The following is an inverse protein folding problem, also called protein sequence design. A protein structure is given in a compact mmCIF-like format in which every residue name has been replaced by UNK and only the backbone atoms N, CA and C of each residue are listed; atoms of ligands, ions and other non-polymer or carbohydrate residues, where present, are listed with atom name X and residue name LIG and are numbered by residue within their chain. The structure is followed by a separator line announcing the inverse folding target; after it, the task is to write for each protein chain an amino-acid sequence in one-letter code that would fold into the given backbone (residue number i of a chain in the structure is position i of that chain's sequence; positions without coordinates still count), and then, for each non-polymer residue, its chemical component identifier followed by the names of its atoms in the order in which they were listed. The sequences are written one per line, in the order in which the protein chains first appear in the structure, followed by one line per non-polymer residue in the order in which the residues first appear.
data_IF_670141072739
#
_entry.id   IF_670141072739
#
_cell.length_a   1.000
_cell.length_b   1.000
_cell.length_c   1.000
_cell.angle_alpha   90.00
_cell.angle_beta   90.00
_cell.angle_gamma   90.00
#
_symmetry.space_group_name_H-M   'P 1'
#
loop_
_entity.id
_entity.type
_entity.pdbx_description
1 polymer ?
#
# COMPACT_ATOMS: atom_id res chain seq x y z
N UNK A 1 -2.46 15.98 43.50
CA UNK A 1 -1.91 14.42 42.95
C UNK A 1 -2.74 13.16 43.03
N UNK A 2 -3.86 13.34 44.53
CA UNK A 2 -4.28 12.43 44.29
C UNK A 2 -5.60 12.16 43.36
N UNK A 3 -6.70 13.41 43.16
CA UNK A 3 -7.26 13.57 42.22
C UNK A 3 -6.89 13.25 40.72
N UNK A 4 -5.76 13.45 40.37
CA UNK A 4 -4.92 13.06 38.86
C UNK A 4 -5.09 11.40 38.81
N UNK A 5 -4.75 10.49 39.78
CA UNK A 5 -4.25 9.31 40.00
C UNK A 5 -5.67 8.79 39.74
N UNK A 6 -6.65 9.11 40.96
CA UNK A 6 -8.23 8.60 40.75
C UNK A 6 -8.87 8.89 39.26
N UNK A 7 -8.63 9.66 38.54
CA UNK A 7 -9.19 10.65 37.78
C UNK A 7 -8.40 9.43 36.25
N UNK A 8 -7.07 9.17 36.16
CA UNK A 8 -6.55 8.36 35.14
C UNK A 8 -6.95 6.46 35.81
N UNK A 9 -6.96 6.54 36.74
CA UNK A 9 -7.82 5.10 37.35
C UNK A 9 -9.06 4.55 36.18
N UNK A 10 -9.48 5.44 36.97
CA UNK A 10 -10.85 5.52 36.08
C UNK A 10 -11.16 5.37 34.53
N UNK A 11 -10.25 6.49 34.01
CA UNK A 11 -10.38 6.62 32.48
C UNK A 11 -9.26 5.26 32.12
N UNK A 12 -8.67 4.71 32.30
CA UNK A 12 -7.54 3.17 31.83
C UNK A 12 -8.60 2.07 32.11
N UNK A 13 -9.60 1.87 32.89
CA UNK A 13 -10.64 1.19 33.16
C UNK A 13 -11.76 0.99 32.33
N UNK A 14 -11.97 2.39 32.05
CA UNK A 14 -13.46 2.73 31.36
C UNK A 14 -12.77 2.47 29.79
N UNK A 15 -11.45 2.74 29.67
CA UNK A 15 -10.62 2.58 27.96
C UNK A 15 -10.48 1.02 28.29
N UNK A 16 -10.13 0.69 28.74
CA UNK A 16 -9.96 -1.15 28.52
C UNK A 16 -11.69 -2.00 28.19
N UNK A 17 -12.48 -1.88 29.15
CA UNK A 17 -14.12 -1.93 28.75
C UNK A 17 -14.53 -1.71 27.67
N UNK A 18 -14.15 0.09 27.62
CA UNK A 18 -14.71 -0.21 26.04
C UNK A 18 -14.27 -0.56 25.05
N UNK A 19 -13.06 -0.87 24.95
CA UNK A 19 -11.70 -0.90 24.01
C UNK A 19 -12.19 -2.96 23.65
N UNK A 20 -12.45 -3.85 25.23
CA UNK A 20 -12.75 -4.72 25.33
C UNK A 20 -14.35 -5.46 24.33
N UNK A 21 -15.26 -4.17 24.96
CA UNK A 21 -16.69 -4.13 24.30
C UNK A 21 -17.04 -3.79 22.64
N UNK A 22 -16.23 -2.73 22.40
CA UNK A 22 -16.37 -2.34 21.12
C UNK A 22 -15.18 -2.63 20.26
N UNK A 23 -14.37 -3.99 20.21
CA UNK A 23 -13.34 -4.25 19.87
C UNK A 23 -12.95 -3.85 18.14
N UNK A 24 -11.43 -3.17 17.57
CA UNK A 24 -11.96 -2.97 16.60
C UNK A 24 -11.77 -4.01 15.63
N UNK A 25 -12.84 -3.97 14.83
CA UNK A 25 -12.86 -5.53 13.95
C UNK A 25 -11.65 -5.12 12.67
N UNK A 26 -11.25 -6.04 12.93
CA UNK A 26 -9.91 -6.00 11.89
C UNK A 26 -10.13 -7.03 10.28
N UNK A 27 -9.70 -6.61 9.53
CA UNK A 27 -9.96 -7.32 8.01
C UNK A 27 -8.93 -8.10 7.48
N UNK A 28 -9.12 -9.70 7.77
CA UNK A 28 -8.07 -10.40 7.68
C UNK A 28 -7.14 -9.82 6.28
N UNK A 29 -5.63 -9.65 6.30
CA UNK A 29 -5.14 -9.26 5.36
C UNK A 29 -4.58 -10.30 3.99
N UNK A 30 -4.88 -9.93 2.84
CA UNK A 30 -4.62 -10.66 1.64
C UNK A 30 -2.87 -11.38 1.97
N UNK A 31 -3.65 -12.84 2.04
CA UNK A 31 -2.08 -13.49 2.00
C UNK A 31 -2.06 -14.10 0.37
N UNK A 32 -0.76 -14.81 0.42
CA UNK A 32 0.27 -15.10 -0.42
C UNK A 32 -1.05 -16.43 -1.28
N UNK A 33 -1.06 -17.54 0.31
CA UNK A 33 -1.72 -18.34 0.37
C UNK A 33 -3.53 -17.95 -0.12
N UNK A 34 -4.08 -17.67 0.38
CA UNK A 34 -5.54 -17.53 0.52
C UNK A 34 -5.63 -16.97 -1.41
N UNK A 35 -5.15 -16.15 -1.22
CA UNK A 35 -5.22 -15.55 -3.31
C UNK A 35 -4.70 -16.42 -4.24
N UNK A 36 -3.61 -17.28 -3.64
CA UNK A 36 -3.31 -18.43 -4.91
C UNK A 36 -4.40 -19.36 -4.99
N UNK A 37 -4.91 -20.10 -3.69
CA UNK A 37 -6.41 -21.09 -3.37
C UNK A 37 -7.38 -20.17 -4.05
N UNK A 38 -8.14 -18.75 -3.86
CA UNK A 38 -9.13 -18.56 -4.64
C UNK A 38 -9.22 -18.18 -5.89
N UNK A 39 -7.93 -17.68 -6.17
CA UNK A 39 -7.48 -17.24 -7.68
C UNK A 39 -6.64 -18.05 -8.18
N UNK A 40 -6.54 -18.91 -8.80
CA UNK A 40 -5.39 -19.60 -9.38
C UNK A 40 -4.96 -19.12 -10.19
N UNK A 41 -6.06 -19.21 -11.47
CA UNK A 41 -5.79 -18.52 -13.15
C UNK A 41 -5.27 -17.08 -12.90
N UNK A 42 -5.19 -16.69 -11.96
CA UNK A 42 -5.29 -15.39 -11.89
C UNK A 42 -3.76 -14.87 -11.22
N UNK A 43 -3.63 -15.70 -10.43
CA UNK A 43 -2.51 -15.56 -9.55
C UNK A 43 -0.92 -16.06 -10.67
N UNK A 44 -1.40 -17.43 -11.08
CA UNK A 44 -0.52 -17.70 -12.47
C UNK A 44 -0.54 -16.92 -13.51
N UNK A 45 -1.21 -15.80 -13.57
CA UNK A 45 -1.41 -15.02 -15.25
C UNK A 45 -0.33 -13.91 -13.97
N UNK A 46 -0.45 -13.82 -13.10
CA UNK A 46 0.49 -12.24 -12.39
C UNK A 46 1.30 -12.76 -12.13
N UNK A 47 2.42 -14.29 -11.99
CA UNK A 47 3.39 -14.94 -11.85
C UNK A 47 4.14 -14.74 -13.34
N UNK A 48 3.46 -15.30 -14.06
CA UNK A 48 3.73 -15.16 -15.67
C UNK A 48 4.02 -13.65 -16.33
N UNK A 49 3.74 -12.71 -15.66
CA UNK A 49 3.77 -11.25 -15.93
C UNK A 49 5.30 -10.89 -15.17
N UNK A 50 5.47 -11.62 -14.21
CA UNK A 50 6.50 -11.19 -13.47
C UNK A 50 7.66 -12.11 -14.14
N UNK A 51 7.15 -12.94 -14.53
CA UNK A 51 8.77 -13.80 -15.35
C UNK A 51 8.81 -13.08 -16.39
N UNK A 52 7.62 -11.95 -17.63
CA UNK A 52 7.73 -11.76 -18.58
C UNK A 52 8.74 -10.45 -18.56
N UNK A 53 8.67 -10.24 -17.36
CA UNK A 53 8.98 -8.28 -17.15
C UNK A 53 8.10 -7.45 -17.21
N UNK A 54 6.62 -8.08 -17.22
CA UNK A 54 5.72 -6.89 -17.65
C UNK A 54 4.56 -7.19 -16.20
N UNK A 55 4.66 -7.66 -15.37
CA UNK A 55 4.88 -7.57 -13.60
C UNK A 55 4.46 -6.06 -13.42
N UNK A 56 3.79 -5.80 -12.25
CA UNK A 56 3.59 -4.06 -11.86
C UNK A 56 4.67 -3.78 -11.50
N UNK A 57 5.83 -4.73 -10.25
CA UNK A 57 6.72 -4.37 -9.82
C UNK A 57 8.40 -4.90 -10.84
N UNK A 58 8.05 -5.27 -12.02
CA UNK A 58 9.03 -5.62 -13.14
C UNK A 58 8.97 -4.44 -14.23
N UNK A 59 7.90 -3.97 -14.04
CA UNK A 59 8.12 -2.40 -14.93
C UNK A 59 7.94 -1.42 -14.00
N UNK A 60 8.18 -1.64 -13.01
CA UNK A 60 8.05 0.13 -11.57
C UNK A 60 8.56 1.10 -12.31
N UNK A 61 10.20 0.67 -12.00
CA UNK A 61 10.91 1.93 -12.27
C UNK A 61 11.80 2.20 -10.98
N UNK A 62 12.95 3.16 -10.52
CA UNK A 62 13.02 3.58 -9.48
C UNK A 62 12.15 3.51 -8.57
N UNK A 63 12.08 3.42 -6.93
CA UNK A 63 13.94 2.57 -6.33
C UNK A 63 14.42 1.19 -6.86
N UNK A 64 14.06 0.09 -7.50
CA UNK A 64 13.85 -0.94 -7.54
C UNK A 64 14.20 -1.50 -8.69
N UNK A 65 13.95 -0.84 -10.27
CA UNK A 65 14.62 -1.44 -11.47
C UNK A 65 14.57 -0.20 -12.47
N UNK A 66 15.02 -0.29 -13.79
CA UNK A 66 15.08 0.58 -14.51
C UNK A 66 13.50 0.79 -15.20
N UNK A 67 12.50 0.40 -15.07
CA UNK A 67 11.52 -0.17 -15.61
C UNK A 67 10.51 1.27 -15.20
N UNK A 68 9.66 1.11 -16.56
CA UNK A 68 8.87 2.98 -16.52
C UNK A 68 7.63 3.02 -16.45
N UNK A 69 7.09 1.82 -16.60
CA UNK A 69 5.78 1.55 -16.86
C UNK A 69 4.54 2.09 -15.38
N UNK A 70 4.97 2.29 -14.36
CA UNK A 70 4.38 3.11 -13.17
C UNK A 70 5.52 3.55 -12.15
N UNK A 71 6.04 4.82 -13.00
CA UNK A 71 6.82 5.75 -12.87
C UNK A 71 6.17 6.85 -12.82
N UNK A 72 5.84 7.63 -11.44
CA UNK A 72 4.86 8.80 -10.89
C UNK A 72 5.60 9.52 -11.12
N UNK A 73 6.89 10.42 -11.02
CA UNK A 73 7.29 11.33 -11.18
C UNK A 73 8.56 11.43 -11.61
N UNK A 74 8.95 12.74 -12.56
CA UNK A 74 10.49 12.64 -12.82
C UNK A 74 11.66 12.71 -11.82
N UNK A 75 10.55 12.96 -10.15
CA UNK A 75 11.46 13.38 -8.90
C UNK A 75 12.17 11.48 -8.51
N UNK A 76 11.20 10.65 -8.98
CA UNK A 76 11.51 9.30 -8.77
C UNK A 76 12.70 8.85 -9.62
N UNK A 77 12.85 9.26 -11.15
CA UNK A 77 13.85 8.93 -11.54
C UNK A 77 15.12 9.35 -11.21
N UNK A 78 14.76 10.52 -10.84
CA UNK A 78 16.69 10.57 -9.97
C UNK A 78 16.93 10.05 -8.90
N UNK A 79 15.71 9.59 -8.19
CA UNK A 79 16.09 8.56 -7.19
C UNK A 79 17.40 7.72 -7.16
N UNK A 80 17.22 7.23 -8.50
CA UNK A 80 18.19 6.07 -8.55
C UNK A 80 17.79 4.53 -7.86
N UNK A 81 18.12 3.84 -8.68
CA UNK A 81 18.37 2.63 -8.00
C UNK A 81 19.11 1.73 -6.58
N UNK A 82 18.01 1.48 -5.36
CA UNK A 82 18.81 1.47 -4.06
C UNK A 82 18.03 0.44 -3.59
N UNK A 83 16.64 0.03 -4.21
CA UNK A 83 16.72 -1.38 -3.78
C UNK A 83 16.36 -2.25 -4.94
N UNK A 84 17.50 -2.84 -5.28
CA UNK A 84 17.10 -3.60 -6.78
C UNK A 84 16.13 -4.72 -7.18
N UNK A 85 15.25 -4.95 -7.03
CA UNK A 85 14.46 -6.02 -7.72
C UNK A 85 14.74 -6.54 -8.92
N UNK A 86 14.52 -7.76 -9.39
CA UNK A 86 14.71 -8.53 -10.33
C UNK A 86 13.35 -9.31 -9.97
N UNK A 87 11.96 -9.17 -10.69
CA UNK A 87 10.78 -9.74 -9.98
C UNK A 87 10.86 -11.09 -10.88
N UNK A 88 11.58 -11.33 -11.80
CA UNK A 88 11.75 -12.98 -12.80
C UNK A 88 12.47 -13.29 -11.69
N UNK A 89 13.96 -13.33 -11.09
CA UNK A 89 14.84 -13.99 -10.39
C UNK A 89 14.09 -13.77 -9.01
N UNK A 90 13.84 -12.64 -8.12
CA UNK A 90 13.22 -12.84 -6.90
C UNK A 90 12.02 -13.20 -6.46
N UNK A 91 11.09 -13.09 -7.59
CA UNK A 91 9.62 -13.35 -7.48
C UNK A 91 9.08 -14.98 -7.79
N UNK A 92 10.72 -15.54 -8.57
CA UNK A 92 9.85 -16.46 -9.36
C UNK A 92 10.93 -17.86 -9.44
N UNK A 93 11.88 -17.29 -10.26
CA UNK A 93 12.86 -18.49 -10.44
C UNK A 93 13.96 -18.87 -9.27
N UNK A 94 14.30 -18.11 -8.53
CA UNK A 94 15.10 -18.27 -6.74
C UNK A 94 13.45 -19.00 -5.86
N UNK A 95 12.55 -18.52 -5.57
CA UNK A 95 11.62 -19.23 -5.24
C UNK A 95 11.24 -21.05 -5.38
N UNK A 96 11.16 -20.90 -6.48
CA UNK A 96 11.43 -22.27 -7.09
C UNK A 96 12.48 -23.02 -7.48
N UNK A 97 13.51 -22.26 -7.56
CA UNK A 97 14.95 -22.98 -7.21
C UNK A 97 15.05 -23.85 -5.57
N UNK A 98 14.30 -23.08 -4.64
CA UNK A 98 14.44 -23.20 -3.08
C UNK A 98 13.58 -24.57 -3.48
N UNK A 99 12.45 -24.42 -3.71
CA UNK A 99 11.24 -25.36 -3.54
C UNK A 99 11.99 -26.95 -4.33
N UNK A 100 12.66 -26.60 -5.13
CA UNK A 100 13.19 -27.68 -6.33
C UNK A 100 14.04 -28.52 -5.00
N UNK A 101 14.68 -28.10 -4.01
CA UNK A 101 14.93 -28.70 -2.55
C UNK A 101 14.48 -29.58 -2.35
N UNK A 102 13.26 -29.48 -2.22
CA UNK A 102 12.29 -30.91 -1.64
C UNK A 102 11.57 -30.68 -2.57
N UNK A 103 11.41 -30.34 -3.81
CA UNK A 103 10.21 -31.34 -5.04
C UNK A 103 10.98 -31.02 -6.02
N UNK A 104 12.36 -31.93 -6.37
CA UNK A 104 13.24 -32.33 -7.40
C UNK A 104 12.13 -32.67 -9.10
N UNK A 105 11.33 -32.16 -8.91
CA UNK A 105 10.15 -32.18 -9.99
C UNK A 105 10.37 -31.27 -10.63
N UNK A 106 10.58 -29.93 -10.51
CA UNK A 106 10.68 -28.95 -10.42
C UNK A 106 11.91 -28.54 -11.02
N UNK A 107 13.07 -29.25 -11.08
CA UNK A 107 14.55 -29.09 -11.15
C UNK A 107 14.43 -29.01 -13.13
N UNK A 108 14.05 -29.80 -13.75
CA UNK A 108 13.80 -30.13 -15.03
C UNK A 108 13.14 -28.65 -15.76
N UNK A 109 12.28 -28.26 -15.40
CA UNK A 109 11.70 -27.09 -16.10
C UNK A 109 12.24 -26.03 -15.50
N UNK A 110 12.81 -25.39 -14.70
CA UNK A 110 13.94 -24.71 -14.05
C UNK A 110 15.04 -24.53 -15.10
N UNK A 111 15.53 -25.65 -15.48
CA UNK A 111 16.71 -25.94 -16.13
C UNK A 111 16.63 -25.31 -17.82
N UNK A 112 15.39 -26.07 -18.51
CA UNK A 112 14.66 -26.15 -19.81
C UNK A 112 14.87 -24.48 -19.68
N UNK A 113 14.09 -23.54 -18.79
CA UNK A 113 14.04 -22.23 -18.76
C UNK A 113 15.30 -21.59 -18.82
N UNK A 114 15.94 -21.62 -18.00
CA UNK A 114 17.43 -21.35 -17.77
C UNK A 114 18.47 -21.57 -18.76
N UNK A 115 18.51 -22.29 -19.50
CA UNK A 115 18.79 -22.96 -20.41
C UNK A 115 18.46 -21.98 -21.37
N UNK A 116 17.32 -21.38 -21.87
CA UNK A 116 16.55 -21.09 -23.16
C UNK A 116 17.17 -19.01 -23.38
N UNK A 117 17.36 -18.89 -24.96
CA UNK A 117 18.00 -17.64 -24.71
C UNK A 117 16.43 -16.85 -23.95
N UNK A 118 17.16 -15.23 -23.53
CA UNK A 118 16.08 -14.26 -23.26
C UNK A 118 15.11 -14.59 -23.73
N UNK A 119 15.01 -14.05 -25.22
CA UNK A 119 13.86 -14.34 -26.25
C UNK A 119 13.17 -15.47 -26.34
N UNK A 120 13.18 -16.60 -26.40
CA UNK A 120 12.87 -17.62 -25.84
C UNK A 120 12.11 -18.04 -24.97
N UNK A 121 12.86 -17.74 -23.66
CA UNK A 121 11.80 -17.09 -22.26
C UNK A 121 10.95 -16.34 -22.72
N UNK A 122 11.03 -14.75 -23.29
CA UNK A 122 10.04 -14.09 -23.17
C UNK A 122 8.67 -14.49 -24.09
N UNK A 123 9.17 -15.24 -25.24
CA UNK A 123 8.11 -15.76 -26.66
C UNK A 123 7.01 -16.66 -25.79
N UNK A 124 7.80 -17.83 -24.85
CA UNK A 124 7.38 -18.51 -24.08
C UNK A 124 6.01 -18.13 -22.86
N UNK A 125 6.67 -17.07 -22.21
CA UNK A 125 6.31 -16.78 -21.10
C UNK A 125 4.72 -15.67 -21.77
N UNK A 126 5.16 -15.25 -22.60
CA UNK A 126 3.85 -14.09 -23.17
C UNK A 126 2.96 -14.93 -24.02
N UNK A 127 3.48 -16.04 -24.78
CA UNK A 127 2.38 -16.93 -25.21
C UNK A 127 1.27 -17.85 -24.10
N UNK A 128 1.89 -18.21 -22.87
CA UNK A 128 1.35 -18.91 -21.90
C UNK A 128 0.41 -17.50 -21.34
N UNK A 129 0.85 -16.43 -21.03
CA UNK A 129 0.06 -15.77 -20.46
C UNK A 129 -1.49 -14.76 -21.38
N UNK A 130 -0.75 -15.31 -22.59
CA UNK A 130 -2.22 -14.89 -23.71
C UNK A 130 -3.28 -16.14 -23.35
N UNK A 131 -2.74 -17.39 -23.48
CA UNK A 131 -3.59 -18.34 -23.23
C UNK A 131 -4.34 -18.84 -21.76
N UNK A 132 -3.64 -18.46 -20.76
CA UNK A 132 -4.25 -18.00 -19.43
C UNK A 132 -5.50 -17.21 -19.21
N UNK A 133 -5.22 -15.91 -19.99
CA UNK A 133 -5.93 -14.96 -19.63
C UNK A 133 -7.64 -15.17 -20.54
N UNK A 134 -7.32 -15.94 -21.89
CA UNK A 134 -8.35 -16.46 -22.66
C UNK A 134 -8.86 -17.70 -22.85
N UNK A 135 -8.22 -18.43 -22.08
CA UNK A 135 -8.60 -20.25 -21.94
C UNK A 135 -7.97 -21.02 -20.46
N UNK A 136 -7.90 -19.83 -19.43
CA UNK A 136 -7.24 -20.57 -17.96
C UNK A 136 -8.15 -21.16 -17.58
N UNK A 137 -8.16 -22.58 -16.97
CA UNK A 137 -9.11 -23.57 -16.53
C UNK A 137 -8.37 -23.86 -15.27
N UNK A 138 -9.30 -24.56 -14.30
CA UNK A 138 -8.86 -25.26 -12.93
C UNK A 138 -9.27 -26.66 -12.98
N UNK A 139 -8.09 -27.94 -13.40
CA UNK A 139 -8.64 -29.01 -13.49
C UNK A 139 -7.74 -30.08 -12.39
N UNK A 140 -8.33 -31.09 -11.66
CA UNK A 140 -7.50 -31.13 -10.53
C UNK A 140 -6.40 -30.34 -10.04
N UNK A 141 -6.72 -29.46 -9.33
CA UNK A 141 -5.89 -28.47 -8.45
C UNK A 141 -4.87 -27.33 -9.40
N UNK A 142 -5.05 -28.24 -10.43
CA UNK A 142 -3.78 -27.38 -11.49
C UNK A 142 -4.49 -26.36 -12.34
N UNK A 143 -3.90 -25.78 -13.21
CA UNK A 143 -4.02 -24.40 -14.23
C UNK A 143 -3.51 -25.52 -15.27
N UNK A 144 -4.70 -25.37 -16.09
CA UNK A 144 -4.16 -25.72 -17.62
C UNK A 144 -5.07 -24.48 -18.76
N UNK A 145 -3.89 -24.56 -19.77
CA UNK A 145 -4.34 -24.09 -21.19
C UNK A 145 -4.36 -24.88 -22.31
N UNK A 146 -5.20 -24.11 -23.28
CA UNK A 146 -4.92 -25.79 -24.79
C UNK A 146 -3.32 -24.85 -24.98
N UNK A 147 -3.12 -26.35 -26.02
CA UNK A 147 -1.69 -26.98 -26.34
C UNK A 147 -1.17 -25.44 -27.15
N UNK A 148 -0.33 -25.55 -26.98
CA UNK A 148 0.66 -23.97 -27.61
C UNK A 148 2.31 -24.00 -27.15
N UNK A 149 2.80 -23.44 -27.80
CA UNK A 149 4.31 -22.65 -27.60
C UNK A 149 4.54 -22.21 -26.49
N UNK A 150 4.88 -23.12 -24.90
CA UNK A 150 5.04 -21.76 -24.11
C UNK A 150 6.26 -22.38 -23.16
N UNK A 151 6.54 -23.52 -23.63
CA UNK A 151 8.26 -24.48 -23.31
C UNK A 151 7.81 -24.84 -21.78
N UNK A 152 8.95 -24.59 -20.91
CA UNK A 152 8.98 -25.61 -19.29
C UNK A 152 8.02 -24.10 -18.90
N UNK A 153 7.30 -23.60 -19.11
CA UNK A 153 6.25 -22.14 -18.49
C UNK A 153 5.57 -22.68 -17.84
N UNK A 154 4.17 -23.79 -18.51
CA UNK A 154 3.27 -24.00 -17.85
C UNK A 154 3.47 -24.91 -16.45
N UNK A 155 4.71 -26.05 -16.51
CA UNK A 155 5.43 -26.46 -15.54
C UNK A 155 5.71 -25.34 -14.20
N UNK A 156 6.43 -24.64 -14.29
CA UNK A 156 7.06 -23.79 -13.82
C UNK A 156 5.86 -22.89 -12.51
N UNK A 157 4.62 -22.32 -13.34
CA UNK A 157 3.40 -21.77 -12.47
C UNK A 157 2.84 -22.37 -12.52
N UNK A 158 2.55 -23.62 -12.68
CA UNK A 158 1.55 -24.50 -11.86
C UNK A 158 3.00 -25.10 -10.22
N UNK A 159 3.97 -24.93 -10.73
CA UNK A 159 4.78 -25.19 -9.30
C UNK A 159 4.91 -24.16 -8.61
N UNK A 160 4.92 -22.68 -9.05
CA UNK A 160 4.77 -21.87 -8.18
C UNK A 160 3.54 -21.58 -7.86
N UNK A 161 1.87 -22.32 -7.97
CA UNK A 161 1.00 -22.26 -7.63
C UNK A 161 0.55 -22.97 -6.74
N UNK A 162 1.31 -24.00 -6.48
CA UNK A 162 1.28 -25.19 -5.43
C UNK A 162 1.87 -24.64 -4.48
N UNK A 163 3.53 -24.09 -4.90
CA UNK A 163 4.14 -23.10 -3.53
C UNK A 163 3.33 -22.04 -2.24
N UNK A 164 2.75 -21.36 -3.41
CA UNK A 164 1.58 -20.06 -3.39
C UNK A 164 0.51 -21.07 -2.45
N UNK A 165 -0.20 -21.73 -2.76
CA UNK A 165 -1.13 -22.55 -1.96
C UNK A 165 -0.64 -23.24 -0.65
N UNK A 166 0.80 -23.87 -0.34
CA UNK A 166 1.14 -24.50 0.92
C UNK A 166 1.56 -23.40 1.61
N UNK A 167 1.78 -21.95 1.08
CA UNK A 167 1.86 -20.71 2.31
C UNK A 167 3.84 -20.78 2.18
N UNK A 168 4.58 -21.70 1.68
CA UNK A 168 5.88 -22.11 1.62
C UNK A 168 6.55 -20.71 0.82
N UNK A 169 5.90 -19.96 -0.38
CA UNK A 169 5.92 -19.18 -1.18
C UNK A 169 6.37 -17.91 -0.20
N UNK A 170 5.47 -17.34 1.16
CA UNK A 170 5.74 -16.47 1.90
C UNK A 170 7.28 -16.44 2.53
N UNK A 171 7.85 -17.65 2.68
CA UNK A 171 9.14 -17.87 3.59
C UNK A 171 9.84 -18.04 2.31
N UNK A 172 9.62 -18.44 1.34
CA UNK A 172 10.42 -18.48 0.00
C UNK A 172 11.12 -17.07 -0.39
N UNK A 173 10.10 -16.18 -0.50
CA UNK A 173 10.42 -14.38 -0.96
C UNK A 173 11.38 -13.96 0.73
N UNK A 174 11.03 -14.18 1.52
CA UNK A 174 11.99 -13.42 2.36
C UNK A 174 13.42 -13.92 2.61
N UNK A 175 13.35 -15.28 2.07
CA UNK A 175 14.57 -16.07 2.76
C UNK A 175 16.21 -15.49 2.22
N UNK A 176 16.63 -14.45 3.01
CA UNK A 176 18.08 -14.74 2.33
C UNK A 176 18.50 -15.31 3.18
N UNK A 177 19.74 -16.47 2.43
CA UNK A 177 20.21 -17.36 2.99
C UNK A 177 21.94 -16.63 4.27
N UNK A 178 21.75 -15.32 3.85
CA UNK A 178 23.33 -14.50 4.59
C UNK A 178 22.91 -14.27 5.51
N UNK A 179 21.60 -14.24 6.31
CA UNK A 179 21.21 -13.66 7.93
C UNK A 179 20.18 -14.17 8.54
N UNK A 180 20.38 -14.14 9.78
CA UNK A 180 19.61 -15.02 10.78
C UNK A 180 18.49 -14.52 11.01
N UNK A 181 18.65 -13.06 11.45
CA UNK A 181 17.12 -11.93 11.37
C UNK A 181 16.63 -11.51 10.55
N UNK A 182 15.37 -11.72 10.45
CA UNK A 182 14.78 -11.34 9.43
C UNK A 182 13.58 -10.20 9.55
N UNK A 183 14.40 -8.98 8.75
CA UNK A 183 13.53 -7.71 9.09
C UNK A 183 13.39 -7.33 7.90
N UNK A 184 13.96 -7.66 6.51
CA UNK A 184 13.44 -7.01 4.96
C UNK A 184 12.33 -8.15 4.69
N UNK A 185 11.31 -7.72 4.50
CA UNK A 185 9.82 -8.21 4.24
C UNK A 185 9.49 -8.01 2.70
N UNK A 186 10.38 -7.24 2.06
CA UNK A 186 10.13 -6.34 0.64
C UNK A 186 9.54 -7.00 -0.27
N UNK A 187 10.41 -8.03 -0.74
CA UNK A 187 9.56 -9.33 -1.71
C UNK A 187 8.82 -10.02 -1.28
N UNK A 188 8.36 -10.59 -0.17
CA UNK A 188 6.85 -10.76 0.22
C UNK A 188 5.44 -9.65 -0.06
N UNK A 189 5.94 -8.22 0.75
CA UNK A 189 4.98 -7.38 0.46
C UNK A 189 4.83 -6.69 -0.97
N UNK A 190 6.00 -7.27 -1.81
CA UNK A 190 5.67 -6.42 -3.42
C UNK A 190 5.06 -7.80 -4.18
N UNK A 191 5.04 -8.74 -3.54
CA UNK A 191 4.85 -9.89 -4.91
C UNK A 191 3.38 -10.06 -5.15
N UNK A 192 2.26 -9.34 -4.59
CA UNK A 192 0.81 -9.17 -4.57
C UNK A 192 0.45 -8.15 -5.14
N UNK A 193 1.48 -7.10 -5.80
CA UNK A 193 1.33 -6.02 -5.88
C UNK A 193 0.79 -5.77 -7.37
N UNK A 194 -0.17 -4.87 -7.65
CA UNK A 194 -1.20 -4.91 -8.54
C UNK A 194 -2.13 -5.43 -8.70
N UNK A 195 -2.40 -6.40 -9.51
CA UNK A 195 -3.82 -6.67 -9.81
C UNK A 195 -5.01 -7.48 -8.39
N UNK A 196 -3.47 -8.49 -7.70
CA UNK A 196 -4.46 -9.26 -6.70
C UNK A 196 -5.10 -8.17 -5.91
N UNK A 197 -4.39 -6.90 -5.23
CA UNK A 197 -4.41 -5.94 -4.73
C UNK A 197 -5.74 -4.99 -5.15
N UNK A 198 -5.38 -4.74 -6.45
CA UNK A 198 -6.89 -4.12 -7.12
C UNK A 198 -8.45 -4.53 -6.80
N UNK A 199 -8.27 -6.01 -7.03
CA UNK A 199 -9.06 -6.82 -7.49
C UNK A 199 -9.86 -7.11 -5.56
N UNK A 200 -8.91 -7.30 -4.83
CA UNK A 200 -9.24 -7.31 -3.49
C UNK A 200 -9.68 -5.81 -2.66
N UNK A 201 -9.10 -4.88 -3.25
CA UNK A 201 -9.76 -3.47 -2.77
C UNK A 201 -11.22 -2.91 -3.47
N UNK A 202 -11.45 -3.51 -4.50
CA UNK A 202 -12.71 -2.70 -5.50
C UNK A 202 -14.02 -3.10 -5.15
N UNK A 203 -14.13 -4.61 -4.55
CA UNK A 203 -15.69 -4.58 -3.92
C UNK A 203 -15.81 -3.72 -2.41
N UNK A 204 -14.55 -3.27 -1.70
CA UNK A 204 -14.65 -2.40 -0.58
C UNK A 204 -14.54 -1.12 -1.18
N UNK A 205 -14.68 -0.85 -1.40
CA UNK A 205 -14.80 0.48 -2.16
C UNK A 205 -13.20 1.10 -2.03
N UNK A 206 -12.23 0.57 -2.22
CA UNK A 206 -11.00 1.00 -1.56
C UNK A 206 -10.18 1.41 -2.12
N UNK A 207 -10.45 1.87 -3.71
CA UNK A 207 -9.95 2.11 -4.81
C UNK A 207 -9.92 4.20 -4.36
N UNK A 208 -8.84 4.93 -5.15
CA UNK A 208 -8.73 6.24 -5.06
C UNK A 208 -9.52 7.27 -5.49
N UNK A 209 -10.28 6.75 -6.89
CA UNK A 209 -11.05 7.28 -7.18
C UNK A 209 -12.92 6.79 -6.54
N UNK A 210 -12.63 5.99 -5.67
CA UNK A 210 -13.85 5.67 -4.53
C UNK A 210 -13.94 5.96 -3.53
N UNK A 211 -12.74 7.15 -2.89
CA UNK A 211 -12.84 8.08 -1.60
C UNK A 211 -11.80 6.84 -0.89
N UNK A 212 -11.16 5.63 -1.36
CA UNK A 212 -10.90 4.90 -0.22
C UNK A 212 -10.34 4.74 0.78
N UNK A 213 -9.75 5.69 0.89
CA UNK A 213 -9.00 6.53 2.25
C UNK A 213 -9.45 6.60 3.11
N UNK A 214 -11.09 7.22 2.80
CA UNK A 214 -11.91 7.30 4.44
C UNK A 214 -12.40 6.21 4.49
N UNK A 215 -12.55 5.18 3.46
CA UNK A 215 -13.45 3.93 4.09
C UNK A 215 -12.75 3.33 4.91
N UNK A 216 -13.45 2.92 5.77
CA UNK A 216 -12.48 0.83 6.09
C UNK A 216 -13.24 -0.22 5.40
N UNK A 217 -12.12 -0.73 5.88
CA UNK A 217 -11.62 -2.34 5.12
C UNK A 217 -12.90 -3.03 5.84
N UNK A 218 -13.69 -2.65 6.92
CA UNK A 218 -14.68 -3.20 7.33
C UNK A 218 -16.01 -2.34 7.42
N UNK A 219 -17.02 -3.79 6.39
CA UNK A 219 -18.27 -2.60 6.25
C UNK A 219 -18.93 -2.56 7.63
N UNK A 220 -19.60 -1.15 7.25
CA UNK A 220 -20.09 -0.39 8.65
C UNK A 220 -19.39 0.22 9.82
N UNK A 221 -18.04 -0.18 9.18
CA UNK A 221 -17.02 0.70 10.26
C UNK A 221 -16.57 2.14 10.15
N UNK A 222 -16.67 2.67 10.94
CA UNK A 222 -16.51 3.89 10.26
C UNK A 222 -14.96 4.25 9.61
N UNK A 223 -14.61 4.97 8.89
CA UNK A 223 -13.08 5.10 8.11
C UNK A 223 -12.70 6.55 8.42
N UNK A 224 -11.50 6.65 8.19
CA UNK A 224 -10.61 8.22 8.18
C UNK A 224 -11.53 9.31 7.99
N UNK A 225 -12.61 9.48 8.58
CA UNK A 225 -13.32 10.70 7.76
C UNK A 225 -12.27 12.37 7.69
N UNK A 226 -11.20 12.08 8.62
CA UNK A 226 -10.35 13.43 8.33
C UNK A 226 -9.40 13.84 7.29
N UNK A 227 -9.30 12.25 6.79
CA UNK A 227 -8.71 12.37 5.04
C UNK A 227 -9.66 12.38 4.36
N UNK A 228 -10.74 12.82 4.33
CA UNK A 228 -11.73 13.39 3.44
C UNK A 228 -10.99 14.93 2.32
N UNK A 229 -10.45 15.85 3.51
CA UNK A 229 -9.45 17.04 2.66
C UNK A 229 -8.52 16.64 1.48
N UNK A 230 -7.45 15.81 1.80
CA UNK A 230 -6.57 15.17 0.90
C UNK A 230 -7.15 14.51 -0.31
N UNK A 231 -8.44 13.32 0.35
CA UNK A 231 -8.74 12.73 -0.66
C UNK A 231 -9.81 13.44 -2.31
N UNK A 232 -9.97 14.77 -1.88
CA UNK A 232 -10.63 15.68 -2.11
C UNK A 232 -9.82 15.64 -3.51
N UNK A 233 -8.63 16.25 -3.43
CA UNK A 233 -7.98 16.46 -4.43
C UNK A 233 -8.07 15.33 -5.71
N UNK A 234 -8.04 14.02 -5.02
CA UNK A 234 -7.62 12.66 -5.71
C UNK A 234 -8.78 13.08 -7.12
N UNK A 235 -10.10 13.64 -6.32
CA UNK A 235 -11.26 13.37 -7.11
C UNK A 235 -11.41 15.23 -8.26
N UNK A 236 -10.64 15.18 -8.68
CA UNK A 236 -10.12 16.33 -9.56
C UNK A 236 -10.05 15.53 -11.33
N UNK A 237 -10.77 16.22 -11.84
CA UNK A 237 -10.73 15.17 -13.23
C UNK A 237 -9.19 14.86 -13.94
N UNK A 238 -8.47 16.18 -13.70
CA UNK A 238 -7.51 16.28 -14.39
C UNK A 238 -6.22 15.26 -13.11
N UNK A 239 -6.33 14.96 -11.97
CA UNK A 239 -6.17 14.23 -10.68
C UNK A 239 -6.43 12.63 -11.24
N UNK A 240 -7.84 12.30 -11.16
CA UNK A 240 -8.35 11.36 -11.03
C UNK A 240 -7.71 10.30 -12.47
N UNK A 241 -7.44 11.34 -13.51
CA UNK A 241 -7.26 10.46 -14.83
C UNK A 241 -5.70 10.50 -15.14
N UNK A 242 -5.26 10.90 -14.38
CA UNK A 242 -3.44 10.50 -14.53
C UNK A 242 -3.02 9.67 -13.85
N UNK A 243 -1.71 9.01 -14.80
CA UNK A 243 -1.21 7.53 -14.42
C UNK A 243 -0.50 8.00 -12.72
N UNK A 244 -0.32 8.94 -12.46
CA UNK A 244 0.38 9.68 -11.44
C UNK A 244 -0.29 10.51 -10.51
N UNK A 245 -1.58 10.27 -10.19
CA UNK A 245 -2.46 10.80 -9.22
C UNK A 245 -1.90 11.35 -7.85
N UNK A 246 -1.03 10.20 -7.23
CA UNK A 246 -0.54 10.03 -5.91
C UNK A 246 0.76 10.77 -6.19
N UNK A 247 1.31 11.27 -6.64
CA UNK A 247 2.12 12.65 -6.80
C UNK A 247 2.02 13.62 -6.91
N UNK A 248 1.09 13.58 -7.59
CA UNK A 248 0.02 15.01 -8.04
C UNK A 248 -0.17 15.38 -6.81
N UNK A 249 -1.34 14.79 -6.31
CA UNK A 249 -2.17 14.67 -4.94
C UNK A 249 -1.06 15.23 -3.73
N UNK A 250 0.04 14.34 -3.67
CA UNK A 250 1.34 14.81 -2.34
C UNK A 250 1.57 15.95 -3.18
N UNK A 251 2.06 16.88 -4.20
CA UNK A 251 2.69 17.77 -4.80
C UNK A 251 2.08 19.01 -4.86
N UNK A 252 0.14 18.88 -4.58
CA UNK A 252 -0.90 20.09 -4.10
C UNK A 252 -0.56 20.12 -2.54
N UNK A 253 -0.36 18.71 -1.92
CA UNK A 253 -1.00 19.10 -0.37
C UNK A 253 0.23 19.41 -0.17
N UNK A 254 1.61 19.54 -0.29
CA UNK A 254 2.81 20.12 0.27
C UNK A 254 3.36 21.85 -0.49
N UNK A 255 2.38 22.30 -1.62
CA UNK A 255 2.10 23.23 -2.06
C UNK A 255 1.57 23.30 -0.75
N UNK A 256 0.29 23.50 -0.50
CA UNK A 256 -0.66 24.30 0.44
C UNK A 256 -0.42 24.29 1.94
N UNK A 257 0.63 23.14 2.29
CA UNK A 257 1.18 23.65 3.18
C UNK A 257 2.81 23.98 3.48
N UNK A 258 3.26 24.26 2.53
CA UNK A 258 3.87 25.36 2.43
C UNK A 258 3.54 26.74 2.29
N UNK A 259 2.78 26.77 1.60
CA UNK A 259 2.25 28.51 1.53
C UNK A 259 1.29 28.49 3.27
N UNK A 260 0.81 27.39 3.77
CA UNK A 260 0.28 27.68 5.46
C UNK A 260 1.69 28.10 6.21
N UNK A 261 3.00 26.87 6.05
CA UNK A 261 3.87 26.88 6.92
C UNK A 261 4.55 28.87 6.76
N UNK A 262 4.55 29.14 5.58
CA UNK A 262 5.17 30.28 4.87
C UNK A 262 4.33 31.31 5.32
N UNK A 263 2.82 31.23 5.74
CA UNK A 263 2.29 32.23 5.78
C UNK A 263 2.48 33.61 6.76
N UNK A 264 3.09 32.88 8.23
CA UNK A 264 3.49 34.22 8.81
C UNK A 264 4.73 35.35 7.67
N UNK A 265 5.23 34.90 7.09
CA UNK A 265 5.97 36.03 6.51
C UNK A 265 6.00 36.35 5.02
N UNK A 266 4.48 35.93 4.70
CA UNK A 266 4.26 36.37 3.32
C UNK A 266 3.41 37.83 3.54
N UNK A 267 4.11 39.11 2.88
CA UNK A 267 3.57 40.14 3.43
C UNK A 267 1.99 40.34 2.79
N UNK A 268 1.72 40.53 3.82
CA UNK A 268 -0.04 41.07 3.48
C UNK A 268 -1.41 39.44 3.69
N UNK A 269 -0.69 38.36 3.22
CA UNK A 269 -1.24 36.91 3.67
C UNK A 269 -1.30 36.48 4.92
N UNK A 270 -0.16 37.63 6.05
CA UNK A 270 -0.38 37.39 7.39
C UNK A 270 -1.21 37.75 8.08
N UNK A 271 -1.78 38.89 7.28
CA UNK A 271 -2.74 39.77 7.78
C UNK A 271 -4.31 39.37 7.64
N UNK A 272 -4.45 38.11 6.41
CA UNK A 272 -5.28 37.58 5.98
C UNK A 272 -6.57 37.11 7.29
N UNK A 273 -5.79 36.48 8.37
CA UNK A 273 -6.72 35.89 9.29
C UNK A 273 -7.20 37.49 10.41
N UNK A 274 -6.46 38.08 10.66
CA UNK A 274 -6.90 39.34 11.00
C UNK A 274 -8.13 39.72 10.18
N UNK A 275 -8.07 40.26 8.92
CA UNK A 275 -9.25 41.31 8.49
C UNK A 275 -10.65 40.05 7.95
N UNK A 276 -10.27 38.37 8.56
CA UNK A 276 -11.64 37.72 8.61
C UNK A 276 -11.99 37.79 9.83
N UNK A 277 -11.37 38.32 10.91
CA UNK A 277 -12.33 38.23 12.02
C UNK A 277 -11.87 37.04 12.92
N UNK A 278 -11.22 36.21 12.43
CA UNK A 278 -11.12 34.81 12.97
C UNK A 278 -10.68 34.61 14.33
N UNK A 279 -9.98 35.81 15.03
CA UNK A 279 -9.67 36.26 16.20
C UNK A 279 -11.08 36.96 16.75
N UNK A 280 -12.01 37.04 16.27
CA UNK A 280 -13.22 37.38 17.24
C UNK A 280 -13.87 36.28 16.98
N UNK A 281 -13.96 35.19 16.56
CA UNK A 281 -14.55 33.69 15.97
C UNK A 281 -14.04 32.91 17.94
N UNK A 282 -13.00 32.79 17.62
CA UNK A 282 -11.70 32.26 19.00
C UNK A 282 -12.01 32.83 20.31
N UNK A 283 -11.93 34.09 20.18
CA UNK A 283 -12.25 35.12 21.22
C UNK A 283 -13.32 35.70 21.88
N UNK A 284 -14.22 35.36 20.80
CA UNK A 284 -15.89 35.74 21.44
C UNK A 284 -15.86 35.93 22.57
N UNK A 285 -15.67 34.97 23.57
CA UNK A 285 -15.97 35.41 25.17
C UNK A 285 -14.92 36.67 25.49
N UNK A 286 -13.56 36.70 25.21
CA UNK A 286 -13.06 37.89 25.91
C UNK A 286 -13.63 39.09 25.37
N UNK A 287 -14.47 39.51 24.06
CA UNK A 287 -14.83 40.47 23.55
C UNK A 287 -16.16 40.45 24.06
N UNK A 288 -17.07 39.65 24.23
CA UNK A 288 -18.34 40.01 25.10
C UNK A 288 -18.20 39.83 26.54
N UNK A 289 -17.23 39.75 27.40
CA UNK A 289 -17.29 40.27 28.50
C UNK A 289 -17.52 41.38 28.54
N UNK A 290 -18.74 42.29 29.32
CA UNK A 290 -18.85 43.83 29.38
C UNK A 290 -17.38 43.98 30.52
N UNK A 291 -16.85 45.21 30.13
CA UNK A 291 -15.45 45.58 30.49
C UNK A 291 -16.03 45.65 32.72
N UNK A 292 -15.42 44.42 32.77
CA UNK A 292 -15.83 44.13 34.42
C UNK A 292 -15.47 45.41 35.05
N UNK A 293 -16.30 46.14 35.84
CA UNK A 293 -15.88 47.76 36.29
C UNK A 293 -14.57 46.95 37.52
N UNK A 294 -14.09 48.10 36.55
CA UNK A 294 -12.14 48.33 37.62
C UNK A 294 -12.40 47.77 38.72
N UNK A 295 -11.22 47.06 39.06
CA UNK A 295 -11.02 46.04 40.37
C UNK A 295 -11.16 47.03 41.49
N UNK A 296 -11.83 47.42 42.23
CA UNK A 296 -11.63 48.03 43.28
C UNK A 296 -11.23 46.98 44.64
N UNK A 297 -10.14 47.69 44.71
CA UNK A 297 -9.15 46.74 45.39
C UNK A 297 -9.58 45.59 46.06
N UNK A 298 -9.08 44.48 45.93
CA UNK A 298 -8.61 42.75 46.17
C UNK A 298 -8.22 42.20 45.92
N UNK A 299 -6.58 42.07 45.62
CA UNK A 299 -5.48 41.47 45.33
C UNK A 299 -6.07 39.85 45.51
N UNK A 300 -6.32 38.88 43.97
CA UNK A 300 -6.02 38.36 44.17
C UNK A 300 -5.28 37.54 42.81
N UNK A 301 -4.06 37.16 43.11
CA UNK A 301 -3.02 36.42 42.35
C UNK A 301 -3.36 35.81 41.47
N UNK A 302 -4.30 35.47 40.55
CA UNK A 302 -4.22 34.54 39.35
C UNK A 302 -3.69 34.66 38.65
N UNK A 303 -2.46 33.56 38.57
CA UNK A 303 -1.15 33.49 37.84
C UNK A 303 -2.14 32.65 36.94
N UNK A 304 -2.88 33.74 35.10
CA UNK A 304 -3.14 32.60 34.03
C UNK A 304 -1.59 32.05 33.42
N UNK A 305 -0.98 30.95 33.81
CA UNK A 305 -0.05 30.44 32.58
C UNK A 305 -0.84 30.56 31.40
N UNK A 306 0.84 30.93 30.35
CA UNK A 306 0.12 31.11 28.97
C UNK A 306 0.76 29.49 28.76
N UNK A 307 0.02 28.17 27.88
CA UNK A 307 0.13 27.22 27.66
C UNK A 307 0.16 27.42 26.47
#
# INVERSE_FOLDING_TARGET
MKHLMSTLGIIIVLVLVLAGLFGVPEKQPLTIKSYATQNPVAFEAMATRDLNGQGRIANYGPPYNNGTGNVESGLQKLSGIWHPINAEQDFILHPLSMAATINPQISPALRAFESASRAQQILWANNYEAALLAHGQVVNGKVVVPPGNYGPVPALMNATLQLGKSGLMSGALIRNPNVVTRFNNQNYQLFLQGDPLHQAAAPLQLKGEQWGIIHSAVPGYPGAWWMTIPTWIYQWPWVANSPAADAIALSIGFIIWLILALTPWIPGWNRVPRYLGVYKLIWKDFYHRPPTEAPTGKSETQTRGIS
#
